data_IF_676159436644
#
_entry.id   IF_676159436644
#
_cell.length_a   1.000
_cell.length_b   1.000
_cell.length_c   1.000
_cell.angle_alpha   90.00
_cell.angle_beta   90.00
_cell.angle_gamma   90.00
#
_symmetry.space_group_name_H-M   'P 1'
#
loop_
_entity.id
_entity.type
_entity.pdbx_description
1 polymer ?
#
# COMPACT_ATOMS: atom_id res chain seq x y z
N UNK A 1 9.33 -8.86 -13.03
CA UNK A 1 8.27 -8.40 -12.84
C UNK A 1 7.69 -9.08 -14.04
N UNK A 2 8.28 -8.45 -15.54
CA UNK A 2 7.89 -9.33 -16.79
C UNK A 2 8.40 -10.30 -16.91
N UNK A 3 9.06 -11.04 -16.41
CA UNK A 3 9.97 -12.39 -15.99
C UNK A 3 8.94 -13.41 -15.41
N UNK A 4 7.93 -12.60 -14.45
CA UNK A 4 6.94 -13.39 -13.92
C UNK A 4 5.81 -13.71 -14.66
N UNK A 5 5.11 -12.38 -15.33
CA UNK A 5 4.17 -12.59 -15.79
C UNK A 5 4.54 -11.57 -17.63
N UNK A 6 4.90 -12.09 -18.58
CA UNK A 6 5.07 -11.35 -19.64
C UNK A 6 4.18 -10.44 -20.12
N UNK A 7 2.83 -10.98 -20.54
CA UNK A 7 1.60 -9.93 -20.78
C UNK A 7 1.68 -8.86 -19.75
N UNK A 8 2.22 -8.87 -18.88
CA UNK A 8 1.84 -7.65 -17.55
C UNK A 8 2.34 -6.13 -18.82
N UNK A 9 0.96 -5.16 -18.46
CA UNK A 9 1.23 -3.71 -18.84
C UNK A 9 2.79 -3.36 -17.84
N UNK A 10 3.08 -2.37 -18.01
CA UNK A 10 4.03 -1.72 -16.82
C UNK A 10 4.33 -0.21 -17.38
N UNK A 11 3.28 0.70 -16.66
CA UNK A 11 4.06 2.16 -16.78
C UNK A 11 5.25 2.54 -15.63
N UNK A 12 5.87 3.52 -15.94
CA UNK A 12 6.89 3.48 -15.27
C UNK A 12 7.02 5.19 -15.33
N UNK A 13 6.84 5.68 -14.35
CA UNK A 13 7.08 7.28 -14.38
C UNK A 13 8.45 7.66 -13.12
N UNK A 14 9.23 8.32 -13.88
CA UNK A 14 10.37 9.18 -12.72
C UNK A 14 10.24 10.28 -12.30
N UNK A 15 9.61 10.47 -11.36
CA UNK A 15 8.40 11.67 -10.53
C UNK A 15 8.79 11.69 -9.37
N UNK A 16 8.83 13.19 -8.98
CA UNK A 16 8.34 12.86 -7.29
C UNK A 16 7.18 13.69 -6.88
N UNK A 17 6.09 12.87 -5.84
CA UNK A 17 4.96 12.89 -6.04
C UNK A 17 4.54 14.50 -4.92
N UNK A 18 4.57 15.34 -4.96
CA UNK A 18 4.00 16.71 -4.06
C UNK A 18 2.33 16.93 -3.90
N UNK A 19 2.28 17.77 -2.75
CA UNK A 19 0.84 17.97 -2.37
C UNK A 19 0.15 18.35 -3.90
N UNK A 20 -1.36 17.59 -3.95
CA UNK A 20 -2.30 18.28 -4.98
C UNK A 20 -1.90 16.70 -5.47
N UNK A 21 -0.82 16.54 -5.95
CA UNK A 21 -0.20 15.31 -7.32
C UNK A 21 -1.42 13.78 -7.37
N UNK A 22 -1.49 12.96 -5.80
CA UNK A 22 -1.61 11.69 -5.89
C UNK A 22 -3.09 11.85 -6.73
N UNK A 23 -4.12 12.52 -6.66
CA UNK A 23 -5.14 12.32 -7.03
C UNK A 23 -5.39 12.84 -8.35
N UNK A 24 -4.02 13.49 -9.08
CA UNK A 24 -4.26 13.46 -10.83
C UNK A 24 -3.33 12.64 -11.17
N UNK A 25 -2.47 11.67 -10.85
CA UNK A 25 -1.03 10.88 -11.39
C UNK A 25 -1.56 9.92 -11.24
N UNK A 26 -2.90 9.38 -9.94
CA UNK A 26 -3.82 7.86 -9.65
C UNK A 26 -5.08 8.03 -10.48
N UNK A 27 -5.52 9.14 -11.11
CA UNK A 27 -6.81 8.99 -11.57
C UNK A 27 -7.36 7.69 -12.76
N UNK A 28 -6.87 7.25 -13.09
CA UNK A 28 -6.94 6.02 -13.47
C UNK A 28 -6.96 5.17 -13.07
N UNK A 29 -6.07 4.46 -11.68
CA UNK A 29 -6.13 3.58 -11.20
C UNK A 29 -7.26 3.05 -10.10
N UNK A 30 -7.68 2.22 -10.45
CA UNK A 30 -8.78 1.44 -9.33
C UNK A 30 -8.09 1.37 -8.28
N UNK A 31 -7.10 0.74 -8.03
CA UNK A 31 -6.25 0.30 -6.43
C UNK A 31 -4.73 0.89 -6.62
N UNK A 32 -4.90 1.52 -5.44
CA UNK A 32 -3.32 2.72 -5.30
C UNK A 32 -2.82 1.59 -3.86
N UNK A 33 -1.69 1.43 -3.88
CA UNK A 33 -0.64 0.86 -3.05
C UNK A 33 0.44 1.45 -2.66
N UNK A 34 0.34 1.88 -1.67
CA UNK A 34 1.23 2.57 -1.06
C UNK A 34 2.54 1.80 0.00
N UNK A 35 4.00 1.97 -0.24
CA UNK A 35 5.05 1.91 -0.25
C UNK A 35 6.01 3.24 0.29
N UNK A 36 5.22 4.19 0.61
CA UNK A 36 6.40 5.31 0.98
C UNK A 36 7.41 5.08 2.53
N UNK A 37 8.64 4.85 2.50
CA UNK A 37 9.24 5.37 3.85
C UNK A 37 8.87 6.51 4.57
N UNK A 38 8.53 7.45 3.80
CA UNK A 38 8.55 8.86 3.94
C UNK A 38 7.54 9.07 4.57
N UNK A 39 7.13 9.18 6.20
CA UNK A 39 5.89 9.77 6.69
C UNK A 39 4.60 11.10 5.93
N UNK A 40 5.33 12.06 5.53
CA UNK A 40 4.68 13.16 5.16
C UNK A 40 3.96 12.65 3.14
N UNK A 41 5.02 12.12 2.83
CA UNK A 41 4.51 11.82 1.31
C UNK A 41 3.30 10.48 1.94
N UNK A 42 3.40 9.55 2.51
CA UNK A 42 2.21 8.65 2.93
C UNK A 42 1.31 9.12 3.72
N UNK A 43 1.12 10.20 4.24
CA UNK A 43 0.04 11.13 4.75
C UNK A 43 -0.61 11.58 3.77
N UNK A 44 -0.03 12.25 2.93
CA UNK A 44 -0.24 13.44 1.84
C UNK A 44 -0.82 12.65 0.87
N UNK A 45 -0.26 11.43 0.37
CA UNK A 45 -0.87 10.27 -0.63
C UNK A 45 -2.21 9.54 0.07
N UNK A 46 -2.84 9.47 1.53
CA UNK A 46 -3.48 8.93 2.35
C UNK A 46 -4.76 9.86 2.04
N UNK A 47 -4.23 11.39 2.66
CA UNK A 47 -5.26 12.29 2.60
C UNK A 47 -6.20 12.21 1.33
N UNK A 48 -5.35 12.84 0.06
CA UNK A 48 -5.55 12.91 -1.10
C UNK A 48 -6.68 12.02 -1.77
N UNK A 49 -6.68 10.71 -1.31
CA UNK A 49 -7.44 9.92 -1.95
C UNK A 49 -8.27 8.89 -1.26
N UNK A 50 -8.13 9.34 0.34
CA UNK A 50 -8.91 8.34 1.36
C UNK A 50 -10.55 9.04 0.96
N UNK A 51 -10.94 10.20 0.06
CA UNK A 51 -12.04 10.64 -0.15
C UNK A 51 -12.38 10.18 -1.51
N UNK A 52 -11.83 9.68 -2.10
CA UNK A 52 -11.97 8.56 -3.91
C UNK A 52 -12.85 7.86 -3.36
N UNK A 53 -13.43 6.77 -4.43
CA UNK A 53 -13.68 5.75 -4.81
C UNK A 53 -12.71 4.50 -4.68
N UNK A 54 -11.40 4.91 -4.93
CA UNK A 54 -10.52 4.10 -5.18
C UNK A 54 -10.36 3.22 -3.99
N UNK A 55 -9.61 2.05 -4.40
CA UNK A 55 -9.29 1.28 -3.08
C UNK A 55 -7.52 1.62 -2.73
N UNK A 56 -7.60 1.95 -1.28
CA UNK A 56 -6.23 1.80 -0.86
C UNK A 56 -5.82 1.19 -0.20
N UNK A 57 -4.47 0.61 -0.46
CA UNK A 57 -3.59 -0.30 0.45
C UNK A 57 -2.20 -0.07 1.03
N UNK A 58 -2.31 0.48 2.29
CA UNK A 58 -0.50 1.09 2.88
C UNK A 58 -0.36 0.12 4.08
N UNK A 59 0.73 0.36 4.04
CA UNK A 59 1.39 -0.25 5.75
C UNK A 59 1.50 0.86 6.51
N UNK A 60 1.75 0.10 7.90
CA UNK A 60 2.25 0.71 9.25
C UNK A 60 2.92 -0.01 10.46
N UNK A 61 4.03 0.01 10.44
CA UNK A 61 4.47 -0.20 11.44
C UNK A 61 5.10 -1.75 10.96
N UNK A 62 6.18 -1.33 10.13
CA UNK A 62 6.96 -3.05 9.37
C UNK A 62 8.24 -3.10 10.02
N UNK A 63 8.54 -2.55 10.95
CA UNK A 63 10.03 -3.17 11.86
C UNK A 63 9.57 -3.68 12.76
N UNK A 64 11.02 -4.33 13.23
CA UNK A 64 11.38 -5.52 14.14
C UNK A 64 10.73 -6.45 13.86
N UNK A 65 10.65 -7.36 14.83
CA UNK A 65 10.84 -9.08 14.33
C UNK A 65 9.71 -9.59 15.08
N UNK A 66 8.63 -9.01 15.91
CA UNK A 66 7.32 -9.15 16.15
C UNK A 66 6.41 -9.11 15.21
N UNK A 67 5.73 -10.14 14.80
CA UNK A 67 4.90 -11.07 13.66
C UNK A 67 3.70 -10.87 13.65
N UNK A 68 3.38 -11.16 15.20
CA UNK A 68 2.39 -11.96 15.73
C UNK A 68 1.21 -11.04 15.95
N UNK A 69 1.44 -9.38 16.05
CA UNK A 69 0.36 -8.11 16.15
C UNK A 69 0.22 -7.89 14.46
N UNK A 70 0.81 -8.59 13.45
CA UNK A 70 0.50 -7.97 11.76
C UNK A 70 -0.90 -8.16 11.76
N UNK A 71 -1.27 -7.04 11.24
CA UNK A 71 -3.61 -7.14 11.38
C UNK A 71 -3.57 -6.19 10.19
N UNK A 72 -5.03 -6.38 9.64
CA UNK A 72 -5.20 -5.33 8.82
C UNK A 72 -6.16 -4.43 9.45
N UNK A 73 -6.02 -3.16 9.14
CA UNK A 73 -7.43 -2.31 9.75
C UNK A 73 -7.90 -1.42 8.70
N UNK A 74 -8.94 -1.36 8.49
CA UNK A 74 -9.76 -0.49 7.33
C UNK A 74 -10.63 0.92 7.95
N UNK A 75 -10.85 1.80 7.05
CA UNK A 75 -11.02 2.39 7.47
C UNK A 75 -11.74 3.76 6.36
N UNK A 76 -12.99 3.10 5.97
CA UNK A 76 -13.09 4.38 4.48
C UNK A 76 -13.21 2.82 3.64
N UNK A 77 -12.24 3.56 2.11
CA UNK A 77 -11.50 3.07 1.55
C UNK A 77 -10.19 2.29 1.97
N UNK A 78 -9.59 2.89 2.56
CA UNK A 78 -8.35 2.54 2.84
C UNK A 78 -8.11 1.38 3.64
N UNK A 79 -6.98 0.49 3.58
CA UNK A 79 -6.49 -1.04 4.03
C UNK A 79 -5.40 -0.59 4.52
N UNK A 80 -5.14 -0.60 6.05
CA UNK A 80 -3.72 -0.62 6.61
C UNK A 80 -3.49 -2.27 7.39
N UNK A 81 -2.01 -2.45 6.47
CA UNK A 81 -1.17 -3.82 7.10
C UNK A 81 0.02 -3.46 8.07
N UNK A 82 -0.21 -3.75 9.00
CA UNK A 82 1.25 -4.05 10.04
C UNK A 82 1.02 -4.20 11.51
N UNK A 83 2.01 -3.88 12.47
CA UNK A 83 1.78 -3.74 13.88
C UNK A 83 0.76 -2.39 14.57
N UNK A 84 1.07 -1.61 13.58
CA UNK A 84 0.82 -0.12 13.83
C UNK A 84 1.80 0.31 14.77
N UNK A 85 2.79 -0.05 15.25
CA UNK A 85 3.49 0.79 16.74
C UNK A 85 5.08 0.50 15.78
N UNK A 86 5.76 -0.29 15.46
CA UNK A 86 6.47 -0.39 15.66
C UNK A 86 6.98 0.95 14.41
N UNK A 87 8.30 1.70 14.34
CA UNK A 87 9.14 2.63 13.66
C UNK A 87 10.81 1.94 13.08
N UNK A 88 11.08 2.16 12.01
CA UNK A 88 12.65 1.97 11.62
C UNK A 88 13.21 3.02 11.95
N UNK A 89 12.81 3.98 12.97
CA UNK A 89 13.73 5.10 13.57
C UNK A 89 14.15 4.18 15.24
N UNK A 90 13.81 3.44 15.29
CA UNK A 90 14.01 2.56 16.74
C UNK A 90 13.45 1.06 16.64
N UNK A 91 14.00 0.22 15.52
CA UNK A 91 13.84 -0.94 15.44
C UNK A 91 14.33 -1.30 14.02
N UNK A 92 15.21 -2.30 13.89
CA UNK A 92 15.49 -3.02 12.58
C UNK A 92 14.73 -3.43 11.76
N UNK A 93 14.73 -3.37 10.53
CA UNK A 93 13.65 -3.88 9.95
C UNK A 93 13.97 -5.29 9.45
N UNK A 94 13.19 -5.80 9.64
CA UNK A 94 13.28 -7.40 9.52
C UNK A 94 12.20 -8.07 8.15
N UNK A 95 13.20 -8.67 7.24
CA UNK A 95 12.75 -9.19 6.10
C UNK A 95 11.15 -10.04 5.99
N UNK A 96 10.95 -10.68 6.97
CA UNK A 96 10.14 -11.81 6.91
C UNK A 96 9.16 -11.32 7.62
N UNK A 97 8.90 -9.83 8.53
CA UNK A 97 7.92 -8.97 8.40
C UNK A 97 7.59 -8.40 7.61
N UNK A 98 8.54 -7.72 7.03
CA UNK A 98 8.02 -7.36 5.42
C UNK A 98 7.69 -7.92 4.61
N UNK A 99 7.83 -9.18 3.86
CA UNK A 99 7.30 -9.52 3.33
C UNK A 99 5.87 -10.32 3.47
N UNK A 100 5.28 -10.50 5.26
CA UNK A 100 4.32 -10.73 5.40
C UNK A 100 3.21 -9.58 5.16
N UNK A 101 3.94 -8.60 5.26
CA UNK A 101 2.93 -7.04 5.29
C UNK A 101 2.80 -7.02 3.90
N UNK A 102 3.65 -7.26 3.12
CA UNK A 102 3.52 -7.07 1.60
C UNK A 102 2.43 -8.31 1.13
N UNK A 103 2.81 -9.57 1.54
CA UNK A 103 1.72 -10.41 0.81
C UNK A 103 -0.03 -10.43 1.73
N UNK A 104 -0.02 -9.62 2.77
CA UNK A 104 -1.12 -9.41 3.50
C UNK A 104 -1.88 -8.37 2.03
N UNK A 105 -0.59 -7.02 2.07
CA UNK A 105 -1.28 -5.82 0.88
C UNK A 105 -2.02 -6.84 -0.58
N UNK A 106 -1.09 -7.58 -1.23
CA UNK A 106 -1.04 -8.01 -2.32
C UNK A 106 -2.71 -8.74 -2.36
N UNK A 107 -2.33 -9.83 -1.17
CA UNK A 107 -4.08 -10.24 -0.54
C UNK A 107 -5.39 -9.59 -0.81
N UNK A 108 -5.36 -8.25 0.15
CA UNK A 108 -6.11 -7.23 0.05
C UNK A 108 -6.81 -6.91 -1.77
N UNK A 109 -5.72 -6.61 -2.53
CA UNK A 109 -5.32 -6.35 -3.92
C UNK A 109 -6.42 -7.06 -4.78
N UNK A 110 -6.01 -8.61 -4.51
CA UNK A 110 -6.48 -9.33 -5.55
C UNK A 110 -7.85 -10.02 -4.78
N UNK A 111 -8.55 -9.49 -3.76
CA UNK A 111 -9.39 -10.29 -3.74
C UNK A 111 -10.56 -8.84 -3.78
N UNK A 112 -10.30 -7.87 -3.95
CA UNK A 112 -11.09 -6.79 -4.38
C UNK A 112 -11.20 -7.07 -5.77
N UNK A 113 -10.56 -6.95 -6.47
CA UNK A 113 -10.39 -7.29 -8.17
C UNK A 113 -11.28 -8.37 -8.35
N UNK A 114 -11.17 -9.27 -7.78
CA UNK A 114 -12.41 -10.83 -7.77
C UNK A 114 -13.68 -10.59 -7.72
N UNK A 115 -13.78 -9.51 -6.55
CA UNK A 115 -15.24 -9.04 -6.22
C UNK A 115 -16.06 -8.21 -7.25
N UNK A 116 -14.73 -7.56 -7.79
CA UNK A 116 -15.44 -6.62 -9.14
C UNK A 116 -15.67 -7.50 -9.90
N UNK A 117 -15.36 -8.50 -10.79
CA UNK A 117 -14.94 -9.44 -11.88
C UNK A 117 -16.68 -10.42 -11.48
N UNK A 118 -17.37 -10.60 -10.12
CA UNK A 118 -18.77 -10.76 -9.79
C UNK A 118 -19.59 -9.99 -9.94
N UNK A 119 -19.78 -8.73 -10.14
CA UNK A 119 -21.19 -7.47 -10.11
C UNK A 119 -21.27 -7.72 -11.85
#
# INVERSE_FOLDING_TARGET
LKEILPGMIIEKMDMSLGPGDAARVFSDCDIVVEGFDNKVLKKMLIEELSLTGKILVSASGIAGTDMNRVAVKKMGNCHIVGDFISDQADNEVFGPKIILTAALMAGIVLTHVKEKENE
#
